data_IF_071859822015
#
_entry.id   IF_071859822015
#
_cell.length_a   1.000
_cell.length_b   1.000
_cell.length_c   1.000
_cell.angle_alpha   90.00
_cell.angle_beta   90.00
_cell.angle_gamma   90.00
#
_symmetry.space_group_name_H-M   'P 1'
#
loop_
_entity.id
_entity.type
_entity.pdbx_description
1 polymer ?
#
# COMPACT_ATOMS: atom_id res chain seq x y z
N UNK A 1 -13.86 -29.13 -68.23
CA UNK A 1 -13.17 -28.06 -68.31
C UNK A 1 -13.15 -27.19 -67.58
N UNK A 2 -14.80 -27.02 -67.00
CA UNK A 2 -15.17 -25.83 -65.88
C UNK A 2 -14.35 -26.27 -64.14
N UNK A 3 -14.45 -27.00 -64.42
CA UNK A 3 -14.48 -27.52 -62.64
C UNK A 3 -12.81 -27.18 -62.13
N UNK A 4 -11.80 -27.37 -62.97
CA UNK A 4 -10.23 -27.19 -62.76
C UNK A 4 -10.17 -25.58 -63.38
N UNK A 5 -10.61 -24.83 -63.51
CA UNK A 5 -10.26 -23.23 -63.42
C UNK A 5 -11.20 -22.49 -62.20
N UNK A 6 -12.30 -23.38 -61.50
CA UNK A 6 -13.15 -23.04 -60.43
C UNK A 6 -12.22 -23.40 -59.09
N UNK A 7 -11.42 -24.82 -58.89
CA UNK A 7 -10.88 -24.92 -57.67
C UNK A 7 -9.67 -24.39 -58.15
N UNK A 8 -8.65 -24.02 -59.26
CA UNK A 8 -7.22 -22.85 -59.19
C UNK A 8 -7.61 -21.86 -58.19
N UNK A 9 -8.98 -20.97 -58.96
CA UNK A 9 -9.32 -20.13 -58.39
C UNK A 9 -9.48 -19.66 -56.82
N UNK A 10 -10.77 -20.61 -56.26
CA UNK A 10 -10.83 -20.98 -55.02
C UNK A 10 -9.40 -21.10 -54.15
N UNK A 11 -8.03 -21.50 -54.51
CA UNK A 11 -6.95 -21.79 -54.27
C UNK A 11 -6.02 -20.30 -54.04
N UNK A 12 -6.31 -19.41 -55.41
CA UNK A 12 -5.76 -18.36 -55.05
C UNK A 12 -6.33 -17.14 -54.09
N UNK A 13 -7.63 -17.37 -54.18
CA UNK A 13 -8.81 -16.33 -53.03
C UNK A 13 -7.99 -17.16 -51.64
N UNK A 14 -8.26 -17.96 -51.04
CA UNK A 14 -7.51 -18.79 -50.04
C UNK A 14 -6.22 -18.40 -49.72
N UNK A 15 -5.19 -18.14 -50.47
CA UNK A 15 -3.82 -17.98 -50.38
C UNK A 15 -4.14 -16.68 -49.95
N UNK A 16 -4.94 -15.07 -50.34
CA UNK A 16 -4.71 -14.10 -50.33
C UNK A 16 -5.65 -13.91 -49.05
N UNK A 17 -6.64 -14.32 -48.74
CA UNK A 17 -7.16 -14.50 -47.42
C UNK A 17 -6.36 -14.63 -46.40
N UNK A 18 -5.26 -15.88 -46.14
CA UNK A 18 -4.08 -16.24 -45.46
C UNK A 18 -3.20 -15.54 -45.29
N UNK A 19 -2.78 -14.54 -46.46
CA UNK A 19 -1.74 -13.95 -46.43
C UNK A 19 -2.41 -12.33 -45.61
N UNK A 20 -3.51 -12.23 -46.00
CA UNK A 20 -4.20 -11.07 -44.95
C UNK A 20 -4.27 -11.22 -43.94
N UNK A 21 -4.74 -12.31 -43.26
CA UNK A 21 -4.88 -12.43 -42.14
C UNK A 21 -3.40 -13.05 -41.35
N UNK A 22 -2.06 -13.17 -42.17
CA UNK A 22 -0.96 -13.08 -41.77
C UNK A 22 -0.35 -11.92 -41.21
N UNK A 23 -0.55 -10.59 -41.96
CA UNK A 23 -0.39 -9.33 -41.84
C UNK A 23 -0.95 -8.76 -40.73
N UNK A 24 -2.66 -9.02 -41.01
CA UNK A 24 -2.91 -8.55 -39.60
C UNK A 24 -2.72 -8.58 -38.18
N UNK A 25 -2.43 -10.43 -38.17
CA UNK A 25 -1.95 -11.15 -37.09
C UNK A 25 -0.78 -10.73 -36.47
N UNK A 26 0.09 -10.55 -37.87
CA UNK A 26 1.60 -9.96 -37.41
C UNK A 26 1.27 -8.39 -36.57
N UNK A 27 0.75 -7.56 -37.60
CA UNK A 27 0.72 -5.75 -37.05
C UNK A 27 0.18 -5.89 -35.94
N UNK A 28 -1.16 -6.81 -35.28
CA UNK A 28 -1.73 -6.58 -34.06
C UNK A 28 -0.89 -6.80 -32.84
N UNK A 29 0.12 -7.76 -33.24
CA UNK A 29 1.00 -8.62 -32.24
C UNK A 29 1.95 -7.19 -32.18
N UNK A 30 2.59 -6.76 -33.40
CA UNK A 30 3.69 -5.43 -32.82
C UNK A 30 3.06 -4.46 -32.20
N UNK A 31 1.58 -4.29 -32.98
CA UNK A 31 1.19 -2.90 -32.20
C UNK A 31 0.59 -2.89 -31.04
N UNK A 32 -0.37 -4.23 -30.68
CA UNK A 32 -1.18 -3.81 -29.24
C UNK A 32 0.29 -4.95 -28.21
N UNK A 33 0.61 -5.35 -28.12
CA UNK A 33 1.72 -6.07 -27.78
C UNK A 33 3.38 -5.43 -28.09
N UNK A 34 3.34 -3.43 -27.51
CA UNK A 34 4.70 -3.27 -27.39
C UNK A 34 5.44 -4.17 -26.04
N UNK A 35 6.68 -4.10 -26.65
CA UNK A 35 7.59 -4.89 -25.73
C UNK A 35 7.57 -3.92 -24.50
N UNK A 36 7.61 -4.35 -23.49
CA UNK A 36 7.15 -3.37 -21.86
C UNK A 36 9.10 -2.92 -21.44
N UNK A 37 9.44 -2.60 -22.54
CA UNK A 37 10.66 -1.60 -22.02
C UNK A 37 10.64 -0.40 -21.77
N UNK A 38 9.29 0.15 -21.95
CA UNK A 38 8.91 1.27 -21.63
C UNK A 38 8.22 1.17 -20.30
N UNK A 39 7.74 0.29 -19.93
CA UNK A 39 6.90 0.33 -18.56
C UNK A 39 7.71 -0.07 -16.99
N UNK A 40 8.74 -1.16 -17.76
CA UNK A 40 9.86 -0.90 -16.74
C UNK A 40 11.18 -0.17 -16.61
N UNK A 41 11.12 1.16 -17.65
CA UNK A 41 12.01 2.29 -17.47
C UNK A 41 10.77 3.08 -16.34
N UNK A 42 9.30 3.19 -17.20
CA UNK A 42 8.93 4.09 -15.98
C UNK A 42 8.42 3.95 -14.60
N UNK A 43 8.43 2.40 -14.52
CA UNK A 43 8.43 1.63 -12.88
C UNK A 43 9.84 2.18 -12.48
N UNK A 44 11.05 2.36 -12.98
CA UNK A 44 12.16 2.25 -12.01
C UNK A 44 12.74 4.35 -11.90
N UNK A 45 11.56 4.71 -12.48
CA UNK A 45 12.08 6.26 -12.78
C UNK A 45 11.16 6.58 -11.10
N UNK A 46 9.88 6.07 -11.62
CA UNK A 46 8.98 6.59 -10.04
C UNK A 46 9.04 5.90 -9.28
N UNK A 47 9.97 4.54 -8.92
CA UNK A 47 10.48 4.08 -7.80
C UNK A 47 11.12 4.93 -6.95
N UNK A 48 12.71 5.03 -8.11
CA UNK A 48 13.60 6.19 -7.72
C UNK A 48 13.07 7.75 -6.72
N UNK A 49 11.80 7.84 -7.33
CA UNK A 49 11.40 9.08 -6.77
C UNK A 49 10.74 8.85 -5.62
N UNK A 50 10.09 8.12 -5.24
CA UNK A 50 9.55 7.17 -4.09
C UNK A 50 10.15 6.85 -3.51
N UNK A 51 11.31 6.35 -3.21
CA UNK A 51 12.64 5.99 -2.57
C UNK A 51 13.03 7.40 -1.78
N UNK A 52 13.39 8.94 -3.20
CA UNK A 52 13.80 9.44 -2.50
C UNK A 52 12.89 10.28 -1.08
N UNK A 53 11.53 10.51 -1.55
CA UNK A 53 10.47 10.76 -0.48
C UNK A 53 10.84 10.39 0.69
N UNK A 54 10.68 8.59 0.59
CA UNK A 54 10.92 7.87 1.52
C UNK A 54 11.68 8.40 2.45
N UNK A 55 12.85 8.39 2.07
CA UNK A 55 14.24 9.39 2.98
C UNK A 55 14.18 10.01 3.33
N UNK A 56 13.77 11.15 2.48
CA UNK A 56 13.28 12.40 3.28
C UNK A 56 12.23 12.41 4.38
N UNK A 57 11.05 11.69 3.97
CA UNK A 57 10.21 11.73 5.10
C UNK A 57 10.84 10.85 6.09
N UNK A 58 11.46 10.02 6.57
CA UNK A 58 12.05 8.71 7.32
C UNK A 58 13.12 10.40 8.01
N UNK A 59 14.17 10.66 7.62
CA UNK A 59 14.71 11.96 8.37
C UNK A 59 14.35 12.90 8.88
N UNK A 60 13.35 13.36 8.04
CA UNK A 60 12.29 14.44 8.39
C UNK A 60 11.79 14.34 9.95
N UNK A 61 11.25 13.03 10.27
CA UNK A 61 10.52 12.37 11.09
C UNK A 61 11.11 12.43 12.37
N UNK A 62 12.58 11.83 12.07
CA UNK A 62 13.61 12.03 13.26
C UNK A 62 14.01 12.91 13.18
N UNK A 63 14.23 13.63 12.58
CA UNK A 63 14.89 14.80 13.20
C UNK A 63 13.91 16.23 13.76
N UNK A 64 12.67 15.96 13.85
CA UNK A 64 11.86 16.90 13.87
C UNK A 64 10.14 16.82 14.22
N UNK A 65 9.85 15.40 13.66
CA UNK A 65 8.38 15.22 14.35
C UNK A 65 8.60 15.17 16.18
N UNK A 66 7.78 15.67 16.20
CA UNK A 66 7.61 15.60 17.78
C UNK A 66 5.30 15.61 17.86
N UNK A 67 4.83 15.22 18.80
CA UNK A 67 2.94 15.59 18.51
C UNK A 67 3.13 15.16 20.79
N UNK A 68 2.63 15.89 20.88
CA UNK A 68 2.29 16.30 22.55
C UNK A 68 3.17 15.88 22.88
N UNK A 69 2.60 15.26 24.46
CA UNK A 69 3.61 14.00 25.25
C UNK A 69 3.73 12.94 25.02
N UNK A 70 3.61 12.95 23.71
CA UNK A 70 4.24 11.11 23.07
C UNK A 70 5.77 11.25 23.09
N UNK A 71 6.29 10.29 23.61
CA UNK A 71 7.77 10.02 23.23
C UNK A 71 8.44 8.80 22.30
N UNK A 72 9.14 8.83 21.25
CA UNK A 72 9.45 8.23 20.40
C UNK A 72 10.30 7.07 21.54
N UNK A 73 9.68 5.69 21.70
CA UNK A 73 10.29 4.59 22.14
C UNK A 73 11.29 3.95 21.62
N UNK A 74 11.24 3.89 20.40
CA UNK A 74 11.64 2.46 19.60
C UNK A 74 12.46 3.27 18.27
N UNK A 75 13.67 4.25 18.00
CA UNK A 75 14.20 4.81 17.28
C UNK A 75 14.58 4.25 15.77
N UNK A 76 14.98 2.56 16.29
CA UNK A 76 16.17 2.10 14.69
C UNK A 76 15.29 0.65 14.43
N UNK A 77 14.07 0.85 14.65
CA UNK A 77 13.31 -0.79 14.11
C UNK A 77 12.99 -0.72 12.65
N UNK A 78 13.22 -1.98 11.67
CA UNK A 78 12.70 -1.68 10.90
C UNK A 78 12.09 -3.30 10.77
N UNK A 79 11.09 -3.82 10.63
CA UNK A 79 10.08 -5.17 10.66
C UNK A 79 9.62 -5.56 8.97
N UNK A 80 10.18 -6.66 8.32
CA UNK A 80 9.30 -7.04 7.74
C UNK A 80 9.11 -8.38 7.93
N UNK A 81 7.98 -8.98 8.39
CA UNK A 81 7.36 -10.62 8.90
C UNK A 81 7.26 -11.32 8.11
N UNK A 82 6.77 -11.17 6.94
CA UNK A 82 6.79 -12.30 6.16
C UNK A 82 6.67 -11.51 4.10
N UNK A 83 7.22 -12.11 3.11
CA UNK A 83 7.29 -12.12 1.70
C UNK A 83 6.89 -13.32 0.84
N UNK A 84 5.96 -13.05 -0.16
CA UNK A 84 5.54 -14.20 -1.14
C UNK A 84 6.37 -14.92 -1.26
N UNK A 85 6.26 -16.39 -1.11
CA UNK A 85 7.75 -17.11 -1.68
C UNK A 85 8.06 -17.06 -2.68
N UNK A 86 7.67 -15.84 -4.30
CA UNK A 86 8.25 -16.04 -5.16
C UNK A 86 9.29 -14.84 -4.78
N UNK A 87 9.21 -13.91 -4.39
CA UNK A 87 9.95 -12.79 -4.24
C UNK A 87 11.61 -12.86 -3.20
N UNK A 88 12.67 -12.05 -4.04
CA UNK A 88 13.64 -12.32 -3.73
C UNK A 88 13.91 -11.51 -2.80
N UNK A 89 14.30 -11.78 -1.70
CA UNK A 89 14.88 -10.88 -0.45
C UNK A 89 15.67 -9.13 -0.81
N UNK A 90 17.15 -9.01 -1.56
CA UNK A 90 17.55 -8.64 -2.01
C UNK A 90 17.55 -6.95 -1.51
N UNK A 91 16.54 -6.37 -1.45
CA UNK A 91 16.13 -4.89 -0.98
C UNK A 91 14.82 -4.48 -0.67
N UNK A 92 14.16 -5.14 0.57
CA UNK A 92 12.85 -5.22 1.24
C UNK A 92 13.40 -4.47 2.39
N UNK A 93 14.32 -4.68 3.66
CA UNK A 93 14.66 -3.94 4.50
C UNK A 93 14.27 -2.42 4.70
N UNK A 94 15.07 -1.89 3.36
CA UNK A 94 15.19 -0.35 2.83
C UNK A 94 13.69 0.06 2.38
N UNK A 95 12.86 -0.74 2.28
CA UNK A 95 11.92 -0.32 2.12
C UNK A 95 10.81 0.23 2.43
N UNK A 96 10.92 0.53 4.10
CA UNK A 96 9.79 0.69 5.27
C UNK A 96 10.66 0.64 6.49
N UNK A 97 10.13 1.60 7.32
CA UNK A 97 10.47 2.16 8.72
C UNK A 97 9.41 2.40 9.64
N UNK A 98 9.40 1.84 10.91
CA UNK A 98 8.27 2.00 11.81
C UNK A 98 8.83 3.13 12.73
N UNK A 99 8.16 3.96 12.91
CA UNK A 99 8.11 4.65 14.23
C UNK A 99 6.65 4.05 15.55
N UNK A 100 7.58 4.32 16.82
CA UNK A 100 6.51 3.88 18.04
C UNK A 100 6.47 5.26 19.05
N UNK A 101 5.49 5.64 19.43
CA UNK A 101 5.09 6.52 20.25
C UNK A 101 4.58 6.10 21.25
N UNK A 102 4.85 6.48 22.79
CA UNK A 102 4.03 6.41 23.59
C UNK A 102 3.80 7.36 24.91
N UNK A 103 2.64 7.62 25.05
CA UNK A 103 2.19 8.38 26.26
C UNK A 103 2.14 7.78 27.54
N UNK A 104 3.41 7.75 28.51
CA UNK A 104 3.28 7.21 30.04
C UNK A 104 1.53 7.62 31.17
N UNK A 105 1.03 9.03 30.47
CA UNK A 105 -0.05 9.55 30.84
C UNK A 105 -1.08 9.24 31.01
N UNK A 106 -1.75 8.77 29.35
CA UNK A 106 -2.88 7.85 28.68
C UNK A 106 -2.51 6.50 28.65
N UNK A 107 -1.59 6.03 28.92
CA UNK A 107 -0.93 4.46 27.98
C UNK A 107 -1.18 4.16 27.00
N UNK A 108 -1.30 5.00 26.02
CA UNK A 108 -1.44 4.82 24.74
C UNK A 108 -0.10 4.85 23.68
N UNK A 109 -0.40 3.62 22.65
CA UNK A 109 0.76 3.42 22.15
C UNK A 109 0.47 4.02 20.45
N UNK A 110 1.28 4.85 19.71
CA UNK A 110 1.12 5.24 18.44
C UNK A 110 2.23 3.99 17.74
N UNK A 111 1.59 3.71 16.61
CA UNK A 111 2.42 3.41 15.64
C UNK A 111 2.79 3.50 14.44
N UNK A 112 3.83 3.78 13.86
CA UNK A 112 3.52 5.08 12.51
C UNK A 112 4.40 3.67 11.66
N UNK A 113 3.99 3.02 10.36
CA UNK A 113 4.56 2.12 9.66
C UNK A 113 4.38 2.93 7.93
N UNK A 114 6.25 3.44 7.77
CA UNK A 114 5.90 3.69 6.36
C UNK A 114 6.58 2.74 5.65
N UNK A 115 6.27 2.62 4.60
CA UNK A 115 6.55 1.74 2.84
C UNK A 115 6.55 2.21 1.63
N UNK A 116 7.27 2.06 1.25
CA UNK A 116 7.50 2.50 -0.40
C UNK A 116 7.57 1.59 -1.45
N UNK A 117 6.87 1.73 -2.31
CA UNK A 117 6.45 1.12 -3.70
C UNK A 117 6.80 1.75 -5.02
N UNK A 118 6.74 0.48 -6.10
CA UNK A 118 7.03 1.19 -7.50
C UNK A 118 5.73 1.79 -7.88
N UNK A 119 4.93 0.82 -7.30
CA UNK A 119 3.41 1.09 -7.57
C UNK A 119 2.18 2.10 -7.02
N UNK A 120 3.50 2.81 -6.13
CA UNK A 120 2.17 4.11 -5.73
C UNK A 120 2.79 5.16 -6.57
N UNK A 121 1.87 6.07 -7.20
CA UNK A 121 1.94 7.56 -8.15
C UNK A 121 2.05 8.75 -7.05
N UNK A 122 3.09 8.99 -7.14
CA UNK A 122 3.89 10.47 -6.58
C UNK A 122 2.47 11.63 -7.20
N UNK A 123 1.74 12.30 -6.00
CA UNK A 123 0.51 13.09 -6.35
C UNK A 123 -0.51 12.69 -5.86
N UNK A 124 -1.00 10.89 -5.77
CA UNK A 124 -2.07 10.35 -5.31
C UNK A 124 -2.22 10.72 -4.00
N UNK A 125 -2.46 11.63 -3.39
CA UNK A 125 -2.81 11.54 -1.79
C UNK A 125 -4.27 10.40 -1.84
N UNK A 126 -3.94 10.00 -1.06
CA UNK A 126 -5.29 8.57 -0.98
C UNK A 126 -5.45 7.99 0.34
N UNK A 127 -6.80 8.17 0.86
CA UNK A 127 -7.38 7.12 1.92
C UNK A 127 -7.20 6.01 1.08
N UNK A 128 -6.53 5.09 2.02
CA UNK A 128 -6.78 3.72 1.53
C UNK A 128 -7.90 2.80 2.39
N UNK A 129 -7.83 3.12 3.81
CA UNK A 129 -8.71 2.58 4.70
C UNK A 129 -8.10 2.89 6.30
N UNK A 130 -9.52 2.41 6.95
CA UNK A 130 -9.23 2.57 8.35
C UNK A 130 -10.02 1.78 9.07
N UNK A 131 -9.65 1.42 10.36
CA UNK A 131 -10.55 0.65 11.51
C UNK A 131 -10.55 1.13 12.42
N UNK A 132 -12.06 0.58 13.69
CA UNK A 132 -12.20 0.99 14.99
C UNK A 132 -12.19 -0.08 15.48
N UNK A 133 -11.61 -0.75 16.53
CA UNK A 133 -12.12 -2.21 17.39
C UNK A 133 -11.83 -1.94 19.03
N UNK A 134 -13.11 -1.77 19.28
CA UNK A 134 -13.19 -2.26 20.99
C UNK A 134 -13.60 -3.87 21.04
N UNK A 135 -13.22 -3.88 22.91
CA UNK A 135 -13.49 -4.70 23.35
C UNK A 135 -15.01 -4.90 23.18
N UNK A 136 -16.07 -3.80 23.17
CA UNK A 136 -17.43 -3.92 23.21
C UNK A 136 -17.81 -4.82 21.54
N UNK A 137 -17.18 -3.90 20.75
CA UNK A 137 -17.59 -4.41 19.54
C UNK A 137 -17.52 -5.43 19.12
N UNK A 138 -16.00 -6.38 19.59
CA UNK A 138 -15.78 -7.44 19.48
C UNK A 138 -17.17 -8.60 20.17
N UNK A 139 -16.72 -8.19 21.05
CA UNK A 139 -17.44 -8.73 22.50
C UNK A 139 -19.35 -8.90 21.62
N UNK A 140 -20.04 -7.95 20.78
CA UNK A 140 -21.08 -7.94 20.43
C UNK A 140 -21.17 -8.78 18.82
N UNK A 141 -19.48 -8.56 18.28
CA UNK A 141 -19.77 -9.74 17.05
C UNK A 141 -19.91 -11.19 17.35
N UNK A 142 -18.76 -11.43 18.17
CA UNK A 142 -18.78 -12.76 19.15
C UNK A 142 -20.40 -13.53 19.49
N UNK A 143 -20.91 -12.59 20.39
CA UNK A 143 -22.37 -12.84 20.56
C UNK A 143 -23.46 -13.05 19.30
N UNK A 144 -23.53 -12.24 18.40
CA UNK A 144 -24.46 -12.40 17.46
C UNK A 144 -23.92 -13.67 16.49
N UNK A 145 -22.81 -14.12 16.41
CA UNK A 145 -22.24 -15.12 15.57
C UNK A 145 -22.36 -16.91 16.58
N UNK A 146 -22.44 -16.57 18.07
CA UNK A 146 -22.02 -17.61 18.83
C UNK A 146 -21.06 -18.33 18.79
N UNK A 147 -20.15 -17.28 18.48
CA UNK A 147 -18.70 -17.52 18.94
C UNK A 147 -17.58 -17.41 20.45
N UNK A 148 -17.59 -18.70 20.69
CA UNK A 148 -17.13 -18.42 22.56
C UNK A 148 -15.83 -18.09 22.07
N UNK A 149 -15.83 -16.82 22.75
CA UNK A 149 -14.32 -16.42 22.82
C UNK A 149 -13.64 -16.16 24.51
N UNK A 150 -12.94 -17.51 24.71
CA UNK A 150 -12.51 -17.37 25.92
C UNK A 150 -11.88 -16.62 26.57
N UNK A 151 -11.28 -15.32 26.05
CA UNK A 151 -10.64 -14.38 26.79
C UNK A 151 -10.49 -13.13 24.83
N UNK A 152 -11.48 -12.15 25.69
CA UNK A 152 -11.06 -11.33 24.45
C UNK A 152 -10.52 -10.17 25.33
N UNK A 153 -9.28 -9.40 24.38
CA UNK A 153 -8.26 -8.74 25.03
C UNK A 153 -8.64 -7.17 25.23
N UNK A 154 -8.87 -7.01 26.68
CA UNK A 154 -9.33 -5.49 27.14
C UNK A 154 -8.81 -4.55 26.47
N UNK A 155 -8.71 -4.34 25.25
CA UNK A 155 -7.73 -3.45 24.09
C UNK A 155 -8.53 -2.88 23.15
N UNK A 156 -8.69 -1.29 23.11
CA UNK A 156 -9.18 -0.80 21.44
C UNK A 156 -7.61 -0.11 21.07
N UNK A 157 -8.53 -0.15 20.04
CA UNK A 157 -7.52 -0.37 18.48
C UNK A 157 -8.02 0.31 17.41
N UNK A 158 -7.44 1.32 17.29
CA UNK A 158 -7.65 1.89 15.88
C UNK A 158 -6.40 2.10 14.54
N UNK A 159 -6.65 2.46 13.78
CA UNK A 159 -5.78 2.59 12.45
C UNK A 159 -6.37 3.11 11.36
N UNK A 160 -5.26 3.79 10.56
CA UNK A 160 -5.61 4.20 9.27
C UNK A 160 -4.39 3.96 8.39
N UNK A 161 -4.45 4.10 7.38
CA UNK A 161 -3.75 4.05 6.12
C UNK A 161 -3.93 4.91 4.77
N UNK A 162 -2.98 5.69 4.40
CA UNK A 162 -2.98 6.43 3.44
C UNK A 162 -1.87 6.53 2.31
N UNK A 163 -1.71 6.60 1.09
CA UNK A 163 -0.96 7.47 0.34
C UNK A 163 -0.60 9.08 0.24
N UNK A 164 0.84 9.22 0.39
CA UNK A 164 1.66 10.67 0.36
C UNK A 164 2.69 10.47 -0.45
N UNK A 165 2.88 10.99 -1.79
CA UNK A 165 3.92 11.27 -2.45
C UNK A 165 4.96 9.46 -2.56
N UNK A 166 3.99 8.53 -2.92
CA UNK A 166 4.79 7.00 -3.30
C UNK A 166 4.90 6.57 -2.16
N UNK A 167 4.95 7.09 -1.11
CA UNK A 167 4.72 6.39 0.21
C UNK A 167 3.71 6.15 0.51
N UNK A 168 3.40 5.05 1.44
CA UNK A 168 2.24 4.24 2.45
C UNK A 168 2.65 4.59 3.44
N UNK A 169 1.69 5.08 3.94
CA UNK A 169 1.26 5.31 5.51
C UNK A 169 0.47 4.64 6.62
N UNK A 170 0.65 3.53 7.78
CA UNK A 170 -0.11 3.18 8.49
C UNK A 170 0.04 3.55 9.81
N UNK A 171 -1.14 4.27 10.46
CA UNK A 171 -0.73 4.79 11.95
C UNK A 171 -1.81 3.65 12.46
N UNK A 172 -1.50 3.26 13.91
CA UNK A 172 -2.37 2.47 15.12
C UNK A 172 -1.97 2.57 15.89
N UNK A 173 -3.19 3.25 16.40
CA UNK A 173 -3.34 3.83 18.02
C UNK A 173 -3.53 2.55 18.61
N UNK A 174 -3.58 2.35 19.87
CA UNK A 174 -3.73 1.32 20.62
C UNK A 174 -3.76 1.64 22.60
N UNK A 175 -4.57 0.69 22.73
CA UNK A 175 -4.94 1.67 24.40
C UNK A 175 -5.38 0.47 25.20
N UNK A 176 -4.85 -0.10 26.31
CA UNK A 176 -5.27 -1.19 27.52
C UNK A 176 -6.58 -0.17 28.88
N UNK A 177 -5.89 1.06 28.61
CA UNK A 177 -6.90 1.59 29.29
C UNK A 177 -8.38 2.49 28.77
N UNK A 178 -9.43 2.06 28.69
CA UNK A 178 -10.36 2.18 28.59
C UNK A 178 -11.68 3.13 29.16
N UNK A 179 -10.86 4.57 29.25
CA UNK A 179 -11.06 5.71 30.12
C UNK A 179 -12.42 6.19 29.70
N UNK A 180 -12.25 6.51 28.07
CA UNK A 180 -13.73 7.19 27.27
C UNK A 180 -14.01 6.76 26.18
N UNK A 181 -15.41 6.40 25.71
CA UNK A 181 -15.48 5.93 24.57
C UNK A 181 -15.19 6.64 23.06
N UNK A 182 -14.16 5.73 22.52
CA UNK A 182 -13.53 6.39 20.91
C UNK A 182 -12.60 7.23 21.37
N UNK A 183 -11.97 7.31 22.54
CA UNK A 183 -10.99 7.99 22.79
C UNK A 183 -9.44 7.49 21.91
N UNK A 184 -9.44 6.17 21.47
CA UNK A 184 -8.14 5.63 20.89
C UNK A 184 -8.40 6.29 19.28
N UNK A 185 -9.58 6.61 18.71
CA UNK A 185 -10.32 6.70 17.27
C UNK A 185 -9.97 7.99 17.36
N UNK A 186 -10.02 9.30 18.54
CA UNK A 186 -9.96 10.73 18.58
C UNK A 186 -8.39 10.63 18.23
N UNK A 187 -7.70 10.20 19.11
CA UNK A 187 -6.35 10.19 19.09
C UNK A 187 -5.46 10.07 18.22
N UNK A 188 -5.82 8.76 17.51
CA UNK A 188 -5.52 8.51 15.39
C UNK A 188 -5.87 9.41 14.84
N UNK A 189 -7.19 9.92 15.17
CA UNK A 189 -7.55 11.40 14.00
C UNK A 189 -6.36 12.69 14.28
N UNK A 190 -6.45 12.71 15.61
CA UNK A 190 -5.68 14.21 15.56
C UNK A 190 -4.16 13.77 15.16
N UNK A 191 -3.72 12.84 15.52
CA UNK A 191 -2.20 12.22 15.15
C UNK A 191 -2.64 12.60 13.75
N UNK A 192 -3.11 11.63 12.87
CA UNK A 192 -2.79 12.09 11.54
C UNK A 192 -2.89 12.74 10.77
N UNK A 193 -4.09 13.65 11.61
CA UNK A 193 -4.25 15.30 11.04
C UNK A 193 -2.90 15.98 11.14
N UNK A 194 -2.02 16.12 12.20
CA UNK A 194 -1.02 16.63 12.57
C UNK A 194 0.14 16.00 11.68
N UNK A 195 0.36 15.08 11.48
CA UNK A 195 0.93 14.10 10.52
C UNK A 195 1.23 14.33 9.17
N UNK A 196 -0.56 14.43 8.82
CA UNK A 196 0.02 14.52 7.19
C UNK A 196 0.01 15.82 6.95
N UNK A 197 -0.15 16.65 8.10
CA UNK A 197 0.31 18.33 8.07
C UNK A 197 1.78 18.34 7.69
N UNK A 198 2.40 17.58 9.12
CA UNK A 198 3.85 17.49 8.65
C UNK A 198 4.54 16.88 7.57
N UNK A 199 3.70 16.01 7.09
CA UNK A 199 4.37 15.37 6.09
C UNK A 199 4.48 16.47 4.18
N UNK A 200 3.15 17.06 4.23
CA UNK A 200 3.05 18.18 3.03
C UNK A 200 3.92 19.04 2.84
N UNK A 201 4.41 19.19 4.84
CA UNK A 201 5.29 20.80 4.28
C UNK A 201 6.84 20.22 4.28
N UNK A 202 7.56 18.88 3.93
CA UNK A 202 8.29 18.59 3.31
C UNK A 202 8.53 18.65 1.86
N UNK A 203 8.97 20.11 1.67
CA UNK A 203 9.51 19.83 -0.29
C UNK A 203 10.31 19.21 -0.67
#
# INVERSE_FOLDING_TARGET
MKIIIKKTRTKYILLTLLIVLLITSLSFNVFYFPKDDNETQISSIIYEQNVEYFNKYINRIIDDFQYDDYEEIVKQYNHLLALPLSKSDENFANRQKMFVYHNDTTNMLITVILTVSEHNDVGNDEWIHSYDVSPELVNRISEQNEIIVTQVPNIEMASQSFNINGCNVTVMVMSDILSEKNEVARVLIDFNNTFIQFLKNIN
#
